data_IF_991485376064
#
_entry.id   IF_991485376064
#
_cell.length_a   1.000
_cell.length_b   1.000
_cell.length_c   1.000
_cell.angle_alpha   90.00
_cell.angle_beta   90.00
_cell.angle_gamma   90.00
#
_symmetry.space_group_name_H-M   'P 1'
#
loop_
_entity.id
_entity.type
_entity.pdbx_description
1 polymer ?
#
# COMPACT_ATOMS: atom_id res chain seq x y z
N UNK A 1 5.97 -37.96 -7.15
CA UNK A 1 5.32 -36.90 -6.32
C UNK A 1 6.25 -35.73 -6.50
N UNK A 2 5.25 -34.47 -7.19
CA UNK A 2 5.70 -33.15 -8.27
C UNK A 2 6.55 -32.04 -7.38
N UNK A 3 7.70 -31.50 -7.90
CA UNK A 3 9.11 -30.47 -7.46
C UNK A 3 7.96 -29.67 -8.44
N UNK A 4 7.47 -29.74 -8.95
CA UNK A 4 6.21 -28.63 -9.68
C UNK A 4 5.32 -27.93 -9.08
N UNK A 5 5.20 -28.66 -7.80
CA UNK A 5 3.67 -27.82 -6.31
C UNK A 5 4.52 -26.88 -5.91
N UNK A 6 5.71 -27.63 -5.36
CA UNK A 6 6.57 -27.01 -3.82
C UNK A 6 7.42 -25.65 -4.72
N UNK A 7 7.77 -25.46 -5.69
CA UNK A 7 8.17 -24.35 -6.64
C UNK A 7 6.97 -23.15 -6.86
N UNK A 8 5.94 -23.79 -7.21
CA UNK A 8 4.73 -22.73 -7.05
C UNK A 8 3.93 -21.97 -5.71
N UNK A 9 4.21 -22.60 -4.69
CA UNK A 9 4.05 -21.93 -3.28
C UNK A 9 5.22 -21.07 -2.80
N UNK A 10 6.67 -21.36 -3.03
CA UNK A 10 7.41 -20.25 -2.33
C UNK A 10 7.45 -19.22 -2.85
N UNK A 11 7.38 -18.86 -4.37
CA UNK A 11 7.19 -17.67 -4.94
C UNK A 11 6.15 -16.82 -4.58
N UNK A 12 4.62 -17.90 -4.16
CA UNK A 12 3.45 -16.53 -3.85
C UNK A 12 3.53 -16.22 -2.38
N UNK A 13 4.21 -17.05 -1.56
CA UNK A 13 5.07 -17.14 0.23
C UNK A 13 6.01 -15.85 0.47
N UNK A 14 6.51 -15.48 -1.32
CA UNK A 14 7.08 -14.40 -0.93
C UNK A 14 6.37 -12.88 -1.06
N UNK A 15 5.52 -13.50 -2.05
CA UNK A 15 4.34 -12.17 -2.66
C UNK A 15 3.80 -11.88 -0.85
N UNK A 16 3.28 -13.06 -0.06
CA UNK A 16 2.43 -13.04 0.77
C UNK A 16 2.80 -12.74 2.20
N UNK A 17 4.43 -12.65 2.27
CA UNK A 17 5.23 -12.02 3.40
C UNK A 17 5.44 -10.59 3.30
N UNK A 18 5.23 -9.87 1.84
CA UNK A 18 5.38 -8.95 1.67
C UNK A 18 3.95 -8.22 2.05
N UNK A 19 2.92 -8.72 1.58
CA UNK A 19 1.70 -8.16 1.17
C UNK A 19 1.23 -8.25 2.95
N UNK A 20 1.77 -9.16 4.03
CA UNK A 20 1.30 -9.22 5.40
C UNK A 20 2.04 -8.12 5.81
N UNK A 21 3.51 -7.67 5.65
CA UNK A 21 3.68 -6.21 6.07
C UNK A 21 3.22 -5.46 5.93
N UNK A 22 2.02 -5.08 5.13
CA UNK A 22 1.54 -4.23 4.10
C UNK A 22 0.11 -4.01 5.63
N UNK A 23 -0.36 -5.35 6.12
CA UNK A 23 -1.64 -5.57 6.83
C UNK A 23 -0.93 -4.99 8.18
N UNK A 24 0.59 -5.16 8.72
CA UNK A 24 1.13 -4.76 9.87
C UNK A 24 0.94 -3.09 10.63
N UNK A 25 0.84 -2.39 9.50
CA UNK A 25 0.64 -0.71 8.86
C UNK A 25 -0.62 -0.36 9.67
N UNK A 26 -1.59 -1.49 9.40
CA UNK A 26 -2.93 -0.65 9.68
C UNK A 26 -4.35 -1.22 10.57
N UNK A 27 -3.66 -1.79 11.44
CA UNK A 27 -3.98 -2.47 12.52
C UNK A 27 -4.09 -1.63 13.82
N UNK A 28 -4.17 -0.17 13.84
CA UNK A 28 -4.92 0.28 15.09
C UNK A 28 -6.59 0.20 14.90
N UNK A 29 -7.11 -0.94 16.32
CA UNK A 29 -8.34 -1.93 15.72
C UNK A 29 -9.69 -0.32 16.04
N UNK A 30 -9.49 0.06 16.21
CA UNK A 30 -10.31 1.13 17.23
C UNK A 30 -10.72 3.12 16.38
N UNK A 31 -10.30 2.97 15.07
CA UNK A 31 -11.20 4.79 14.59
C UNK A 31 -11.59 4.54 13.38
N UNK A 32 -13.35 4.90 13.59
CA UNK A 32 -14.30 4.77 12.79
C UNK A 32 -14.01 5.95 11.80
N UNK A 33 -13.69 6.91 11.74
CA UNK A 33 -13.72 8.16 11.42
C UNK A 33 -12.66 9.17 10.74
N UNK A 34 -11.82 7.91 10.63
CA UNK A 34 -10.58 9.38 9.49
C UNK A 34 -10.98 9.56 7.86
N UNK A 35 -11.53 10.60 7.83
CA UNK A 35 -11.26 11.18 6.36
C UNK A 35 -10.21 11.15 6.23
N UNK A 36 -9.45 10.58 5.34
CA UNK A 36 -8.10 10.50 4.98
C UNK A 36 -8.39 10.40 2.89
N UNK A 37 -7.33 11.15 2.47
CA UNK A 37 -6.88 10.75 1.38
C UNK A 37 -6.45 9.44 1.09
N UNK A 38 -6.30 8.45 1.65
CA UNK A 38 -5.51 7.02 1.36
C UNK A 38 -6.80 5.85 2.63
N UNK A 39 -7.92 6.02 2.60
CA UNK A 39 -8.56 5.09 3.27
C UNK A 39 -8.88 3.64 2.20
N UNK A 40 -8.73 3.78 0.72
CA UNK A 40 -8.74 3.13 -0.62
C UNK A 40 -7.65 2.25 -0.16
N UNK A 41 -6.29 2.63 0.32
CA UNK A 41 -5.16 1.24 0.33
C UNK A 41 -5.41 0.85 1.21
N UNK A 42 -5.97 1.72 2.62
CA UNK A 42 -6.24 0.17 3.40
C UNK A 42 -7.06 -0.37 3.50
N UNK A 43 -8.17 -0.38 2.54
CA UNK A 43 -9.08 -1.50 2.09
C UNK A 43 -8.16 -2.33 1.01
N UNK A 44 -7.65 -1.78 -0.14
CA UNK A 44 -6.74 -2.78 -1.15
C UNK A 44 -6.23 -3.52 -0.36
N UNK A 45 -4.98 -3.16 0.66
CA UNK A 45 -4.00 -4.20 1.37
C UNK A 45 -5.14 -5.11 1.95
N UNK A 46 -6.34 -4.87 2.84
CA UNK A 46 -6.76 -5.86 3.17
C UNK A 46 -7.62 -7.00 2.25
N UNK A 47 -8.15 -6.69 1.47
CA UNK A 47 -8.14 -7.36 -0.01
C UNK A 47 -7.55 -8.35 -0.39
N UNK A 48 -5.93 -7.17 -0.78
CA UNK A 48 -4.55 -8.25 -1.03
C UNK A 48 -4.23 -9.15 -0.19
N UNK A 49 -4.57 -9.35 1.21
CA UNK A 49 -4.58 -10.27 2.10
C UNK A 49 -5.62 -10.86 2.23
N UNK A 50 -6.62 -10.62 1.49
CA UNK A 50 -7.40 -11.54 1.72
C UNK A 50 -7.39 -12.77 0.87
N UNK A 51 -6.75 -11.96 -0.35
CA UNK A 51 -6.74 -13.00 -1.49
C UNK A 51 -5.87 -13.91 -1.20
N UNK A 52 -4.22 -13.70 -0.47
CA UNK A 52 -3.80 -14.61 -0.29
C UNK A 52 -4.05 -15.47 0.73
N UNK A 53 -4.61 -15.03 1.61
CA UNK A 53 -5.12 -16.16 2.85
C UNK A 53 -6.31 -16.96 2.19
N UNK A 54 -6.83 -16.59 1.37
CA UNK A 54 -8.25 -17.33 0.22
C UNK A 54 -7.18 -18.60 -0.64
N UNK A 55 -5.59 -18.47 -0.57
CA UNK A 55 -5.15 -19.47 -1.04
C UNK A 55 -4.40 -20.50 -0.48
N UNK A 56 -3.73 -19.59 0.43
CA UNK A 56 -2.67 -20.35 1.44
C UNK A 56 -3.68 -21.61 2.06
N UNK A 57 -4.92 -21.72 1.91
CA UNK A 57 -5.60 -22.80 2.73
C UNK A 57 -6.56 -23.28 1.63
N UNK A 58 -6.65 -24.88 1.61
CA UNK A 58 -7.82 -25.88 1.18
C UNK A 58 -9.17 -25.68 2.02
N UNK A 59 -9.34 -25.17 3.05
CA UNK A 59 -9.83 -25.51 4.04
C UNK A 59 -11.43 -24.02 3.73
N UNK A 60 -12.62 -24.43 4.08
CA UNK A 60 -13.44 -23.43 4.46
C UNK A 60 -13.24 -22.50 5.45
N UNK A 61 -13.29 -21.47 5.53
CA UNK A 61 -13.26 -20.34 6.45
C UNK A 61 -14.46 -20.35 7.82
N UNK A 62 -15.46 -21.50 7.52
CA UNK A 62 -16.56 -21.69 8.73
C UNK A 62 -16.62 -23.57 8.60
N UNK A 63 -16.66 -23.92 10.15
CA UNK A 63 -17.34 -25.07 9.88
C UNK A 63 -18.54 -25.12 10.67
N UNK A 64 -18.73 -26.00 9.59
CA UNK A 64 -20.35 -26.26 9.80
C UNK A 64 -21.29 -27.63 10.21
N UNK A 65 -21.93 -27.78 11.68
CA UNK A 65 -22.10 -28.34 12.06
C UNK A 65 -23.48 -28.77 12.34
N UNK A 66 -24.12 -30.11 12.24
CA UNK A 66 -25.88 -30.41 12.21
C UNK A 66 -26.16 -30.55 10.51
N UNK A 67 -26.61 -31.09 10.45
CA UNK A 67 -27.58 -31.68 8.82
C UNK A 67 -28.70 -32.66 9.00
N UNK A 68 -29.32 -32.12 7.75
CA UNK A 68 -31.02 -33.12 8.03
C UNK A 68 -30.31 -34.19 7.78
N UNK A 69 -29.87 -35.15 8.37
CA UNK A 69 -29.74 -36.72 7.94
C UNK A 69 -31.09 -37.29 7.73
N UNK A 70 -31.59 -37.01 6.81
CA UNK A 70 -33.36 -37.92 6.34
C UNK A 70 -32.57 -39.12 6.83
N UNK A 71 -32.96 -39.73 8.56
CA UNK A 71 -32.96 -41.10 8.32
C UNK A 71 -34.05 -41.68 7.74
N UNK A 72 -33.94 -42.64 6.35
CA UNK A 72 -35.15 -42.85 5.99
C UNK A 72 -35.62 -44.39 7.05
N UNK A 73 -36.00 -44.28 8.12
CA UNK A 73 -36.40 -45.35 8.91
C UNK A 73 -37.80 -45.24 8.55
N UNK A 74 -38.25 -46.56 7.50
CA UNK A 74 -39.28 -46.65 7.01
C UNK A 74 -40.73 -47.51 8.39
N UNK A 75 -41.10 -46.34 9.26
CA UNK A 75 -42.17 -45.87 9.59
C UNK A 75 -42.73 -44.76 9.92
N UNK A 76 -43.61 -44.33 9.57
CA UNK A 76 -44.61 -43.05 9.86
C UNK A 76 -44.44 -42.60 11.33
N UNK A 77 -43.66 -41.66 11.75
CA UNK A 77 -43.60 -41.59 13.33
C UNK A 77 -42.93 -39.97 13.29
N UNK A 78 -43.94 -38.87 12.78
CA UNK A 78 -43.36 -37.79 12.59
C UNK A 78 -43.44 -36.83 13.66
N UNK A 79 -42.36 -36.78 14.32
CA UNK A 79 -41.71 -35.59 14.83
C UNK A 79 -40.05 -35.49 14.88
N UNK A 80 -39.28 -35.34 13.89
CA UNK A 80 -37.67 -35.53 13.52
C UNK A 80 -37.27 -34.23 14.07
N UNK A 81 -36.53 -34.12 15.01
CA UNK A 81 -36.04 -32.90 15.62
C UNK A 81 -35.28 -32.38 14.56
N UNK A 82 -35.05 -31.62 13.33
CA UNK A 82 -34.48 -30.96 13.23
C UNK A 82 -32.90 -30.53 13.93
N UNK A 83 -32.12 -31.05 14.28
CA UNK A 83 -31.36 -30.27 14.65
C UNK A 83 -30.68 -28.87 14.22
N UNK A 84 -30.63 -27.83 14.86
CA UNK A 84 -30.38 -26.37 14.27
C UNK A 84 -29.01 -26.43 13.78
N UNK A 85 -28.58 -26.28 12.32
CA UNK A 85 -27.58 -25.90 11.88
C UNK A 85 -26.57 -25.01 12.68
N UNK A 86 -25.53 -25.26 13.70
CA UNK A 86 -24.38 -24.41 13.77
C UNK A 86 -23.02 -24.36 13.17
N UNK A 87 -22.49 -22.78 12.62
CA UNK A 87 -21.73 -22.92 12.47
C UNK A 87 -20.51 -21.89 13.59
N UNK A 88 -19.23 -22.31 13.15
CA UNK A 88 -18.33 -21.75 14.13
C UNK A 88 -17.23 -21.03 13.07
N UNK A 89 -16.37 -20.43 13.35
CA UNK A 89 -15.08 -20.11 13.07
C UNK A 89 -14.36 -21.87 12.47
N UNK A 90 -13.45 -21.83 11.36
CA UNK A 90 -12.72 -23.07 11.64
C UNK A 90 -11.58 -22.96 12.23
N UNK A 91 -10.54 -24.17 13.02
CA UNK A 91 -9.91 -23.69 13.76
C UNK A 91 -8.77 -23.88 13.78
N UNK A 92 -8.48 -23.96 12.18
CA UNK A 92 -7.14 -23.87 11.29
C UNK A 92 -6.69 -22.24 11.29
N UNK A 93 -5.55 -22.02 11.76
CA UNK A 93 -5.07 -20.61 12.00
C UNK A 93 -5.35 -19.33 10.77
N UNK A 94 -4.69 -20.07 9.49
CA UNK A 94 -4.91 -19.38 8.46
C UNK A 94 -6.85 -19.25 7.91
N UNK A 95 -7.56 -20.36 8.22
CA UNK A 95 -8.86 -20.82 7.71
C UNK A 95 -9.38 -19.72 8.74
N UNK A 96 -9.27 -19.42 10.10
CA UNK A 96 -9.81 -19.03 11.15
C UNK A 96 -9.77 -17.10 10.77
N UNK A 97 -8.57 -16.64 10.45
CA UNK A 97 -7.94 -15.20 9.93
C UNK A 97 -8.90 -14.86 8.55
N UNK A 98 -9.18 -15.64 7.84
CA UNK A 98 -9.80 -15.75 6.71
C UNK A 98 -11.36 -15.47 7.09
N UNK A 99 -12.03 -16.01 7.60
CA UNK A 99 -13.10 -16.17 8.55
C UNK A 99 -13.71 -14.63 9.18
N UNK A 100 -12.45 -14.10 9.81
CA UNK A 100 -12.45 -12.80 10.60
C UNK A 100 -12.58 -11.57 9.53
N UNK A 101 -11.96 -11.92 8.44
CA UNK A 101 -11.77 -10.92 7.42
C UNK A 101 -13.13 -10.95 6.58
N UNK A 102 -13.74 -11.71 6.45
CA UNK A 102 -14.99 -12.09 5.87
C UNK A 102 -16.08 -11.48 6.64
N UNK A 103 -16.31 -11.57 7.79
CA UNK A 103 -17.10 -11.10 8.77
C UNK A 103 -17.17 -9.87 9.30
N UNK A 104 -15.67 -8.96 9.05
CA UNK A 104 -15.60 -7.91 9.89
C UNK A 104 -15.59 -6.95 8.91
N UNK A 105 -14.59 -7.15 7.89
CA UNK A 105 -14.48 -5.57 7.15
C UNK A 105 -14.59 -6.10 5.44
N UNK A 106 -14.49 -7.32 5.14
CA UNK A 106 -14.51 -7.32 3.64
C UNK A 106 -15.72 -7.05 3.27
N UNK A 107 -16.59 -7.20 3.51
CA UNK A 107 -18.14 -7.11 2.47
C UNK A 107 -18.43 -5.49 2.61
N UNK A 108 -17.93 -4.53 3.50
CA UNK A 108 -18.20 -3.43 3.62
C UNK A 108 -17.08 -2.75 3.15
N UNK A 109 -15.28 -3.11 2.75
CA UNK A 109 -14.59 -2.90 1.80
C UNK A 109 -14.62 -3.49 0.13
N UNK A 110 -15.34 -4.12 -0.14
CA UNK A 110 -15.95 -4.66 -1.14
C UNK A 110 -16.93 -3.59 -2.30
N UNK A 111 -17.94 -3.57 -0.81
CA UNK A 111 -18.60 -2.49 -1.29
C UNK A 111 -18.76 -1.20 -1.76
N UNK A 112 -17.91 -0.17 -0.52
CA UNK A 112 -17.07 0.74 -0.77
C UNK A 112 -16.43 0.72 -2.09
N UNK A 113 -15.95 0.24 -2.44
CA UNK A 113 -15.30 0.06 -3.75
C UNK A 113 -16.05 0.04 -4.97
N UNK A 114 -16.93 -1.19 -5.22
CA UNK A 114 -17.91 -0.87 -6.11
C UNK A 114 -18.93 0.92 -5.71
N UNK A 115 -19.25 0.87 -4.81
CA UNK A 115 -20.47 1.88 -4.72
C UNK A 115 -19.82 3.19 -5.56
N UNK A 116 -18.47 3.71 -4.90
CA UNK A 116 -18.23 5.01 -5.77
C UNK A 116 -17.67 5.06 -7.18
N UNK A 117 -18.65 5.22 -8.03
CA UNK A 117 -18.67 4.90 -8.97
C UNK A 117 -18.06 5.72 -10.13
N UNK A 118 -17.68 7.14 -9.67
CA UNK A 118 -16.89 8.17 -10.32
C UNK A 118 -15.31 7.89 -10.10
N UNK A 119 -14.79 7.87 -8.72
CA UNK A 119 -13.29 7.86 -8.57
C UNK A 119 -13.23 6.35 -8.86
N UNK A 120 -13.34 5.27 -8.50
CA UNK A 120 -13.75 3.79 -8.99
C UNK A 120 -13.59 3.47 -10.65
N UNK A 121 -14.03 4.27 -11.14
CA UNK A 121 -14.14 4.23 -12.76
C UNK A 121 -12.63 4.76 -13.19
N UNK A 122 -11.87 5.70 -12.49
CA UNK A 122 -10.26 5.98 -12.82
C UNK A 122 -9.47 5.26 -12.25
N UNK A 123 -9.58 4.17 -11.53
CA UNK A 123 -8.95 3.57 -11.32
C UNK A 123 -8.87 2.11 -11.67
N UNK A 124 -7.36 1.53 -11.90
CA UNK A 124 -7.38 -0.05 -12.51
C UNK A 124 -6.30 -0.69 -11.20
N UNK A 125 -7.49 -1.69 -10.82
CA UNK A 125 -6.89 -2.54 -9.44
C UNK A 125 -5.82 -3.55 -9.93
N UNK A 126 -5.00 -4.02 -9.02
CA UNK A 126 -4.25 -5.51 -9.16
C UNK A 126 -4.66 -6.33 -9.97
N UNK A 127 -4.40 -7.38 -10.87
CA UNK A 127 -5.63 -8.61 -11.43
C UNK A 127 -5.74 -9.48 -10.46
N UNK A 128 -5.63 -9.76 -9.36
CA UNK A 128 -6.07 -10.58 -8.01
C UNK A 128 -7.15 -9.74 -7.31
N UNK A 129 -7.08 -8.60 -7.19
CA UNK A 129 -8.09 -7.96 -6.56
C UNK A 129 -9.11 -7.64 -7.84
N UNK A 130 -8.48 -7.19 -8.87
CA UNK A 130 -10.36 -7.17 -9.78
C UNK A 130 -10.75 -8.08 -10.27
N UNK A 131 -9.85 -9.66 -10.17
CA UNK A 131 -10.76 -10.42 -9.97
C UNK A 131 -11.32 -10.87 -8.54
N UNK A 132 -11.09 -11.00 -7.55
CA UNK A 132 -11.70 -10.32 -6.41
C UNK A 132 -13.51 -9.67 -6.14
N UNK A 133 -12.92 -8.59 -7.12
CA UNK A 133 -13.68 -7.31 -6.97
C UNK A 133 -15.40 -8.14 -8.02
N UNK A 134 -14.69 -8.65 -9.36
CA UNK A 134 -15.75 -9.51 -10.07
C UNK A 134 -16.06 -10.48 -9.68
N UNK A 135 -15.56 -11.50 -8.82
CA UNK A 135 -16.31 -11.94 -8.43
C UNK A 135 -17.57 -12.21 -7.19
N UNK A 136 -16.91 -11.38 -6.33
CA UNK A 136 -18.08 -10.52 -5.37
C UNK A 136 -19.28 -9.75 -6.67
N UNK A 137 -18.89 -9.10 -7.13
CA UNK A 137 -20.01 -8.42 -7.70
C UNK A 137 -21.15 -9.48 -7.98
N UNK A 138 -21.02 -10.62 -8.43
CA UNK A 138 -21.79 -11.30 -8.98
C UNK A 138 -22.44 -12.89 -8.07
N UNK A 139 -21.24 -12.50 -6.71
CA UNK A 139 -21.99 -13.89 -6.03
C UNK A 139 -23.25 -13.23 -4.10
N UNK A 140 -23.89 -13.81 -4.31
CA UNK A 140 -25.16 -14.05 -3.73
C UNK A 140 -24.68 -12.78 -1.76
N UNK A 141 -23.29 -12.96 -1.61
CA UNK A 141 -22.50 -12.16 -0.88
C UNK A 141 -22.66 -10.97 -0.64
N UNK A 142 -22.96 -10.18 -1.54
CA UNK A 142 -23.28 -8.68 -2.16
C UNK A 142 -24.34 -8.25 -1.19
N UNK A 143 -24.95 -9.02 -1.10
CA UNK A 143 -26.95 -8.77 -0.46
C UNK A 143 -26.85 -9.02 0.52
N UNK A 144 -25.79 -9.47 1.49
CA UNK A 144 -25.79 -9.89 2.73
C UNK A 144 -25.48 -8.63 3.72
N UNK A 145 -26.42 -8.61 4.32
CA UNK A 145 -25.99 -7.13 5.50
C UNK A 145 -24.99 -7.22 6.21
N UNK A 146 -24.52 -6.16 7.12
CA UNK A 146 -23.29 -6.34 7.63
C UNK A 146 -23.62 -7.06 9.56
N UNK A 147 -22.79 -7.95 9.97
CA UNK A 147 -23.03 -8.66 10.83
C UNK A 147 -23.60 -7.64 11.93
N UNK A 148 -24.42 -8.17 13.00
CA UNK A 148 -25.04 -8.32 14.22
C UNK A 148 -25.08 -9.70 15.15
N UNK A 149 -23.71 -9.84 15.57
CA UNK A 149 -23.03 -10.92 16.45
C UNK A 149 -24.05 -12.12 16.92
N UNK A 150 -25.08 -12.53 16.20
CA UNK A 150 -25.52 -13.57 16.44
C UNK A 150 -25.76 -14.34 14.92
N UNK A 151 -25.04 -15.10 14.49
CA UNK A 151 -25.11 -15.83 13.27
C UNK A 151 -26.68 -16.87 13.12
N UNK A 152 -27.16 -15.33 11.68
CA UNK A 152 -28.61 -15.93 11.94
C UNK A 152 -27.99 -16.22 10.66
N UNK A 153 -29.59 -17.59 10.58
CA UNK A 153 -30.59 -18.10 9.11
C UNK A 153 -30.61 -17.02 8.02
N UNK A 154 -29.67 -16.81 6.83
CA UNK A 154 -30.15 -15.87 5.57
C UNK A 154 -31.68 -16.04 5.94
N UNK A 155 -32.41 -15.23 4.88
CA UNK A 155 -33.68 -15.14 4.08
C UNK A 155 -33.87 -16.11 3.87
N UNK A 156 -33.07 -17.32 2.98
CA UNK A 156 -33.44 -18.23 2.41
C UNK A 156 -33.58 -19.65 2.95
N UNK A 157 -33.49 -19.53 4.96
CA UNK A 157 -33.32 -20.70 5.20
C UNK A 157 -31.85 -21.34 5.36
N UNK A 158 -30.93 -21.14 4.60
CA UNK A 158 -29.26 -21.19 4.59
C UNK A 158 -28.56 -20.07 5.91
N UNK A 159 -27.61 -21.06 6.80
CA UNK A 159 -26.32 -20.33 7.63
C UNK A 159 -25.70 -19.35 6.89
N UNK A 160 -25.60 -17.93 7.07
CA UNK A 160 -24.46 -17.20 6.71
C UNK A 160 -23.24 -17.59 6.10
N UNK A 161 -22.55 -18.70 7.18
CA UNK A 161 -21.51 -19.48 7.45
C UNK A 161 -21.42 -19.91 6.25
N UNK A 162 -21.86 -20.56 4.89
CA UNK A 162 -22.63 -21.13 4.19
C UNK A 162 -22.23 -20.59 2.62
N UNK A 163 -23.01 -19.41 2.71
CA UNK A 163 -22.70 -18.14 1.82
C UNK A 163 -21.46 -17.64 1.81
N UNK A 164 -20.75 -17.41 2.80
CA UNK A 164 -19.12 -17.06 2.99
C UNK A 164 -18.25 -18.28 2.62
N UNK A 165 -18.62 -19.65 3.17
CA UNK A 165 -17.69 -21.12 2.50
C UNK A 165 -17.68 -20.97 0.57
N UNK A 166 -19.05 -20.63 0.14
CA UNK A 166 -18.92 -21.00 -1.01
C UNK A 166 -18.59 -19.50 -2.31
N UNK A 167 -18.57 -17.82 -0.99
CA UNK A 167 -17.77 -17.01 -1.93
C UNK A 167 -16.19 -17.52 -2.12
N UNK A 168 -15.74 -18.07 -1.30
CA UNK A 168 -14.15 -18.10 -1.12
C UNK A 168 -13.86 -19.45 -2.15
N UNK A 169 -14.79 -20.51 -2.13
CA UNK A 169 -14.82 -21.77 -3.07
C UNK A 169 -14.53 -20.96 -4.51
N UNK A 170 -15.69 -20.03 -4.86
CA UNK A 170 -16.06 -19.96 -6.13
C UNK A 170 -14.72 -18.62 -6.30
N UNK A 171 -14.34 -18.30 -5.33
CA UNK A 171 -12.75 -17.15 -6.04
C UNK A 171 -12.04 -18.09 -6.26
N UNK A 172 -11.56 -18.88 -4.96
CA UNK A 172 -10.69 -19.94 -5.40
C UNK A 172 -10.55 -20.79 -6.54
N UNK A 173 -11.64 -21.39 -6.92
CA UNK A 173 -11.59 -21.61 -8.58
C UNK A 173 -11.62 -20.58 -9.78
N UNK A 174 -11.88 -19.37 -9.61
CA UNK A 174 -11.77 -18.40 -10.53
C UNK A 174 -10.25 -17.90 -10.81
N UNK A 175 -9.87 -17.77 -9.45
CA UNK A 175 -8.16 -17.89 -9.34
C UNK A 175 -7.52 -19.04 -10.13
N UNK A 176 -8.27 -20.19 -10.16
CA UNK A 176 -7.34 -21.11 -10.71
C UNK A 176 -7.76 -21.02 -12.13
N UNK A 177 -8.71 -20.85 -12.34
CA UNK A 177 -9.22 -20.63 -13.99
C UNK A 177 -8.26 -19.83 -14.41
N UNK A 178 -8.30 -19.01 -14.17
CA UNK A 178 -7.69 -17.56 -14.72
C UNK A 178 -5.66 -17.12 -15.12
N UNK A 179 -5.87 -18.82 -16.53
CA UNK A 179 -5.04 -19.05 -17.16
C UNK A 179 -3.69 -18.37 -17.04
N UNK A 180 -4.08 -16.76 -17.41
CA UNK A 180 -2.90 -15.67 -17.49
C UNK A 180 -2.55 -15.07 -16.31
N UNK A 181 -3.06 -15.37 -15.70
CA UNK A 181 -3.18 -14.04 -14.29
C UNK A 181 -1.48 -14.28 -13.55
N UNK A 182 -0.76 -15.41 -13.17
CA UNK A 182 0.70 -15.07 -12.92
C UNK A 182 1.55 -13.86 -13.46
N UNK A 183 1.27 -14.02 -15.14
CA UNK A 183 2.09 -13.44 -15.57
C UNK A 183 1.55 -11.70 -15.62
N UNK A 184 0.51 -11.70 -15.45
CA UNK A 184 -0.37 -10.39 -15.41
C UNK A 184 0.20 -9.81 -13.80
N UNK A 185 -0.05 -10.64 -13.20
CA UNK A 185 0.65 -10.11 -11.80
C UNK A 185 2.04 -10.23 -11.59
N UNK A 186 2.81 -10.96 -11.95
CA UNK A 186 4.20 -10.52 -12.40
C UNK A 186 4.92 -9.43 -12.77
N UNK A 187 3.87 -9.48 -14.41
CA UNK A 187 4.32 -8.06 -14.67
C UNK A 187 3.69 -7.14 -14.11
N UNK A 188 2.63 -6.73 -13.55
CA UNK A 188 1.83 -5.71 -12.63
C UNK A 188 2.62 -5.27 -11.76
N UNK A 189 3.93 -6.44 -10.71
CA UNK A 189 4.59 -5.91 -9.64
C UNK A 189 5.48 -5.70 -9.57
N UNK A 190 6.53 -6.60 -10.99
CA UNK A 190 7.85 -6.50 -11.04
C UNK A 190 8.67 -5.02 -10.79
N UNK A 191 8.35 -4.21 -11.17
CA UNK A 191 8.88 -2.66 -11.16
C UNK A 191 8.67 -2.23 -9.56
N UNK A 192 7.34 -2.75 -8.80
CA UNK A 192 7.11 -2.33 -7.53
C UNK A 192 8.55 -3.63 -6.42
N UNK A 193 9.28 -4.12 -6.81
CA UNK A 193 9.38 -5.49 -6.24
C UNK A 193 10.77 -4.72 -6.50
N UNK A 194 11.10 -4.58 -7.67
CA UNK A 194 12.59 -4.20 -7.66
C UNK A 194 13.13 -2.90 -7.08
N UNK A 195 11.90 -1.86 -6.83
CA UNK A 195 12.14 -0.72 -6.33
C UNK A 195 12.19 -1.23 -5.21
N UNK A 196 11.27 -1.84 -3.96
CA UNK A 196 11.40 -2.60 -2.60
C UNK A 196 12.96 -3.05 -2.26
N UNK A 197 12.91 -3.85 -3.64
CA UNK A 197 14.55 -4.55 -2.61
C UNK A 197 15.53 -3.38 -2.74
N UNK A 198 15.84 -2.57 -4.12
CA UNK A 198 16.75 -1.14 -3.86
C UNK A 198 16.28 -0.39 -2.55
N UNK A 199 14.89 -0.65 -2.20
CA UNK A 199 14.79 0.55 -1.09
C UNK A 199 15.03 -0.01 0.28
N UNK A 200 15.30 -1.37 0.48
CA UNK A 200 15.94 -2.23 1.45
C UNK A 200 17.42 -1.95 1.64
N UNK A 201 18.11 -1.90 0.52
CA UNK A 201 19.47 -2.24 0.23
C UNK A 201 20.01 -0.39 0.89
N UNK A 202 19.32 0.62 0.21
CA UNK A 202 19.63 1.60 0.18
C UNK A 202 19.19 2.36 1.61
N UNK A 203 18.72 1.81 2.22
CA UNK A 203 17.98 2.35 3.89
C UNK A 203 19.60 1.46 4.29
N UNK A 204 19.73 0.02 4.40
CA UNK A 204 20.92 -0.84 5.44
C UNK A 204 21.75 -0.15 4.94
N UNK A 205 22.21 0.39 3.78
CA UNK A 205 23.36 1.05 3.58
C UNK A 205 24.09 2.93 3.87
N UNK A 206 22.89 3.05 4.17
CA UNK A 206 22.74 4.57 4.54
C UNK A 206 23.36 4.46 6.55
N UNK A 207 22.00 3.28 7.11
CA UNK A 207 22.52 2.70 8.97
C UNK A 207 23.97 2.29 8.48
N UNK A 208 23.95 1.51 8.03
CA UNK A 208 25.83 1.10 8.16
C UNK A 208 26.56 1.92 7.77
N UNK A 209 26.46 2.99 7.28
CA UNK A 209 27.55 4.09 6.95
C UNK A 209 27.65 5.53 8.31
N UNK A 210 26.22 5.94 8.48
CA UNK A 210 26.24 7.20 9.33
C UNK A 210 25.50 6.06 10.61
N UNK A 211 25.01 5.00 10.96
CA UNK A 211 24.48 4.82 12.64
C UNK A 211 23.50 5.55 12.92
N UNK A 212 23.09 6.81 12.72
CA UNK A 212 21.59 7.48 13.19
C UNK A 212 21.37 8.07 12.26
N UNK A 213 19.93 8.13 11.57
CA UNK A 213 19.51 8.69 10.38
C UNK A 213 18.32 9.65 10.95
N UNK A 214 18.57 10.81 10.51
CA UNK A 214 17.55 11.35 10.64
C UNK A 214 16.52 11.93 9.81
N UNK A 215 15.22 11.59 9.92
CA UNK A 215 13.88 11.43 8.71
C UNK A 215 13.36 12.33 8.64
N UNK A 216 13.39 13.51 7.48
CA UNK A 216 12.54 14.38 7.20
C UNK A 216 11.45 13.88 6.21
N UNK A 217 10.17 13.78 6.21
CA UNK A 217 9.20 13.54 4.58
C UNK A 217 7.82 14.78 4.79
N UNK A 218 8.42 15.00 3.45
CA UNK A 218 7.32 16.00 3.05
C UNK A 218 6.26 15.61 2.32
N UNK A 219 5.24 16.08 1.87
CA UNK A 219 4.52 16.19 0.59
C UNK A 219 4.12 17.48 0.41
N UNK A 220 4.67 17.54 -1.34
CA UNK A 220 5.23 18.61 -2.07
C UNK A 220 4.35 18.75 -3.29
N UNK A 221 3.62 19.61 -3.48
CA UNK A 221 2.81 20.13 -4.35
C UNK A 221 3.64 21.49 -5.61
N UNK A 222 3.40 21.21 -6.82
CA UNK A 222 3.97 22.06 -7.83
C UNK A 222 2.72 23.18 -7.99
N UNK A 223 1.82 23.22 -7.76
CA UNK A 223 0.58 24.32 -7.75
C UNK A 223 -0.46 24.04 -6.81
N UNK A 224 -0.94 24.90 -6.42
CA UNK A 224 -1.97 25.15 -5.17
C UNK A 224 -3.52 24.54 -6.16
N UNK A 225 -3.91 24.38 -7.26
CA UNK A 225 -4.80 24.60 -8.49
C UNK A 225 -4.48 23.31 -9.31
N UNK A 226 -4.17 22.15 -8.68
CA UNK A 226 -4.22 21.15 -8.97
C UNK A 226 -5.08 20.39 -9.90
N UNK A 227 -4.77 19.91 -11.17
CA UNK A 227 -6.04 18.83 -11.65
C UNK A 227 -6.50 18.15 -11.11
N UNK A 228 -8.04 17.84 -10.80
CA UNK A 228 -8.62 16.82 -10.17
C UNK A 228 -8.88 15.67 -10.68
N UNK A 229 -8.37 14.43 -10.09
CA UNK A 229 -8.24 13.12 -11.24
C UNK A 229 -9.42 12.53 -11.91
N UNK A 230 -10.61 13.09 -11.12
CA UNK A 230 -11.41 12.91 -11.54
C UNK A 230 -12.22 13.16 -12.41
N UNK A 231 -12.41 14.66 -12.23
CA UNK A 231 -12.78 16.17 -13.03
C UNK A 231 -12.69 16.55 -14.09
N UNK A 232 -11.01 16.54 -14.10
CA UNK A 232 -10.06 17.43 -14.88
C UNK A 232 -10.14 16.15 -16.63
N UNK A 233 -9.63 16.68 -17.75
CA UNK A 233 -9.34 16.19 -18.71
C UNK A 233 -8.26 15.88 -18.63
N UNK A 234 -7.63 14.54 -19.86
CA UNK A 234 -6.39 13.70 -19.20
C UNK A 234 -5.08 14.88 -19.86
N UNK A 235 -5.76 15.80 -20.76
CA UNK A 235 -4.53 16.66 -21.36
C UNK A 235 -4.34 17.51 -19.76
N UNK A 236 -5.30 17.76 -19.07
CA UNK A 236 -4.51 18.54 -17.94
C UNK A 236 -3.87 17.92 -17.15
N UNK A 237 -4.41 16.35 -16.81
CA UNK A 237 -3.72 15.47 -15.96
C UNK A 237 -2.16 15.71 -16.27
N UNK A 238 -1.60 15.37 -17.60
CA UNK A 238 -0.95 15.12 -18.30
C UNK A 238 0.25 16.48 -17.96
N UNK A 239 -0.43 17.54 -18.58
CA UNK A 239 0.27 18.64 -18.26
C UNK A 239 0.97 18.83 -16.85
N UNK A 240 -0.17 18.56 -15.40
CA UNK A 240 0.12 18.69 -14.38
C UNK A 240 0.79 17.74 -13.79
N UNK A 241 0.81 16.68 -13.64
CA UNK A 241 2.08 15.76 -13.87
C UNK A 241 3.36 15.78 -14.58
N UNK A 242 3.74 16.43 -15.57
CA UNK A 242 5.01 16.89 -16.05
C UNK A 242 5.51 18.09 -15.13
N UNK A 243 4.53 19.34 -15.09
CA UNK A 243 4.58 20.21 -14.27
C UNK A 243 5.57 19.96 -12.67
N UNK A 244 4.82 19.07 -12.15
CA UNK A 244 5.18 18.28 -11.00
C UNK A 244 6.76 17.83 -11.49
N UNK A 245 7.17 16.86 -11.67
CA UNK A 245 8.12 16.16 -12.52
C UNK A 245 9.61 17.11 -12.55
N UNK A 246 8.99 18.26 -13.90
CA UNK A 246 10.17 19.45 -14.14
C UNK A 246 10.71 19.88 -12.60
N UNK A 247 9.31 20.14 -11.86
CA UNK A 247 9.95 20.86 -10.26
C UNK A 247 10.31 19.83 -9.51
N UNK A 248 9.99 18.61 -9.39
CA UNK A 248 10.83 17.42 -8.64
C UNK A 248 12.08 17.89 -9.30
N UNK A 249 12.91 17.38 -10.81
CA UNK A 249 14.10 17.03 -11.33
C UNK A 249 14.88 18.64 -10.55
N UNK A 250 14.30 20.05 -10.77
CA UNK A 250 15.12 21.06 -11.04
C UNK A 250 15.16 21.25 -9.11
N UNK A 251 14.31 20.67 -8.37
CA UNK A 251 14.22 20.75 -6.80
C UNK A 251 15.52 19.76 -6.17
N UNK A 252 15.90 18.80 -7.04
CA UNK A 252 17.05 17.98 -6.24
C UNK A 252 18.67 18.18 -7.38
N UNK A 253 17.89 18.86 -8.12
CA UNK A 253 19.71 19.80 -8.94
C UNK A 253 20.23 20.36 -7.96
N UNK A 254 19.44 21.84 -7.47
CA UNK A 254 19.42 22.37 -6.95
C UNK A 254 19.75 22.24 -5.15
N UNK A 255 19.09 21.31 -4.68
CA UNK A 255 19.50 20.55 -3.17
C UNK A 255 21.01 20.25 -3.58
N UNK A 256 21.75 19.85 -4.15
CA UNK A 256 23.30 19.58 -4.08
C UNK A 256 24.04 20.77 -3.90
N UNK A 257 23.24 21.95 -4.32
CA UNK A 257 24.08 23.48 -4.00
C UNK A 257 23.80 24.22 -2.72
N UNK A 258 22.97 23.87 -1.92
CA UNK A 258 22.75 24.63 -0.97
C UNK A 258 22.53 24.20 0.46
N UNK A 259 24.32 23.67 0.20
CA UNK A 259 24.64 22.67 1.79
C UNK A 259 24.30 23.66 2.82
N UNK A 260 23.82 24.57 3.19
CA UNK A 260 23.54 25.68 4.33
C UNK A 260 21.80 24.87 4.37
N UNK A 261 21.32 24.09 3.83
CA UNK A 261 20.19 23.38 3.96
C UNK A 261 20.34 22.17 3.32
N UNK A 262 20.67 21.48 3.08
CA UNK A 262 21.34 19.98 2.71
C UNK A 262 22.74 19.47 3.29
N UNK A 263 23.34 19.59 4.23
CA UNK A 263 24.71 19.20 4.55
C UNK A 263 24.54 17.88 3.87
N UNK A 264 26.12 17.36 3.96
CA UNK A 264 26.82 16.01 3.59
C UNK A 264 25.86 15.29 2.01
N UNK A 265 25.35 15.92 1.40
CA UNK A 265 24.62 16.08 0.41
C UNK A 265 23.20 14.16 1.08
N UNK A 266 22.16 14.76 1.69
CA UNK A 266 21.37 13.66 2.71
C UNK A 266 21.07 12.60 1.01
N UNK A 267 20.55 11.34 1.93
CA UNK A 267 20.14 10.42 1.23
C UNK A 267 18.18 11.04 0.71
N UNK A 268 18.19 10.48 -0.34
CA UNK A 268 16.51 10.63 -0.90
C UNK A 268 15.57 9.62 -1.14
N UNK A 269 14.34 9.56 -0.88
CA UNK A 269 13.59 8.88 -1.46
C UNK A 269 12.26 9.74 -2.06
N UNK A 270 11.45 9.15 -3.08
CA UNK A 270 10.49 9.87 -3.42
C UNK A 270 9.56 9.25 -4.40
N UNK A 271 8.50 9.18 -4.02
CA UNK A 271 6.95 8.81 -4.91
C UNK A 271 6.54 9.87 -5.35
N UNK A 272 5.82 9.94 -6.40
CA UNK A 272 4.11 10.72 -7.02
C UNK A 272 3.41 9.77 -7.05
N UNK A 273 2.67 10.79 -6.35
CA UNK A 273 0.97 9.63 -5.64
C UNK A 273 -0.19 10.37 -6.48
N UNK A 274 -1.11 9.80 -6.86
CA UNK A 274 -2.47 10.07 -7.59
C UNK A 274 -2.93 10.57 -6.41
N UNK A 275 -3.49 11.59 -6.01
CA UNK A 275 -4.73 11.68 -4.87
C UNK A 275 -5.94 12.03 -5.36
N UNK A 276 -7.15 11.29 -5.62
CA UNK A 276 -8.24 11.43 -6.02
C UNK A 276 -9.21 13.04 -5.54
N UNK A 277 -8.33 13.20 -4.33
CA UNK A 277 -8.92 14.70 -3.62
C UNK A 277 -8.24 15.68 -4.25
N UNK A 278 -7.18 15.87 -4.69
CA UNK A 278 -5.62 16.69 -4.93
C UNK A 278 -5.00 16.53 -5.94
N UNK A 279 -5.21 15.76 -7.09
CA UNK A 279 -3.89 15.39 -8.09
C UNK A 279 -3.43 15.12 -7.48
N UNK A 280 -1.65 15.10 -8.30
CA UNK A 280 -0.62 14.58 -8.23
C UNK A 280 0.56 15.18 -7.06
N UNK A 281 0.86 14.70 -6.00
CA UNK A 281 1.37 14.50 -5.23
C UNK A 281 3.00 14.07 -5.18
N UNK A 282 3.90 15.12 -4.87
CA UNK A 282 5.75 14.96 -4.49
C UNK A 282 5.56 14.53 -3.00
N UNK A 283 5.68 13.06 -2.93
CA UNK A 283 6.31 12.52 -1.53
C UNK A 283 7.61 12.50 -1.87
N UNK A 284 8.42 13.38 -0.91
CA UNK A 284 9.93 13.26 -0.51
C UNK A 284 10.26 13.07 0.42
N UNK A 285 10.97 11.99 0.95
CA UNK A 285 12.01 11.29 2.23
C UNK A 285 13.65 11.82 2.26
N UNK A 286 13.19 12.68 2.96
CA UNK A 286 15.00 13.40 3.23
C UNK A 286 15.90 12.51 4.52
N UNK A 287 16.89 12.03 4.10
CA UNK A 287 17.30 10.73 4.92
C UNK A 287 19.30 11.58 5.65
N UNK A 288 18.76 12.18 6.96
CA UNK A 288 20.21 13.15 6.47
C UNK A 288 21.22 12.30 7.90
N UNK A 289 22.14 11.91 7.81
CA UNK A 289 23.35 11.45 9.02
C UNK A 289 23.17 12.50 10.51
N UNK A 290 22.28 12.19 11.37
CA UNK A 290 21.88 12.94 12.17
C UNK A 290 23.15 13.60 12.79
N UNK A 291 24.12 12.87 13.13
CA UNK A 291 25.13 13.76 13.87
C UNK A 291 25.78 14.94 13.07
N UNK A 292 25.58 15.16 11.51
CA UNK A 292 26.07 15.96 10.61
C UNK A 292 24.73 17.64 10.77
N UNK A 293 23.53 16.57 10.97
CA UNK A 293 21.84 17.48 10.80
C UNK A 293 22.22 18.56 12.36
N UNK A 294 22.96 17.70 13.72
CA UNK A 294 22.64 17.98 14.71
C UNK A 294 23.98 19.17 14.52
N UNK A 295 24.76 18.91 14.18
CA UNK A 295 25.89 19.96 13.96
C UNK A 295 25.44 21.39 13.74
N UNK A 296 24.57 21.22 12.51
CA UNK A 296 24.15 22.61 11.19
C UNK A 296 23.33 23.42 12.35
N UNK A 297 22.18 22.29 13.24
CA UNK A 297 20.76 23.05 13.93
C UNK A 297 22.26 23.66 15.32
N UNK A 298 22.48 23.15 15.81
CA UNK A 298 23.74 24.04 16.55
C UNK A 298 24.26 25.07 16.04
N UNK A 299 24.85 25.29 14.95
CA UNK A 299 25.23 26.39 14.27
C UNK A 299 24.21 27.14 14.08
N UNK A 300 23.26 27.19 13.66
CA UNK A 300 22.00 27.91 12.83
C UNK A 300 21.34 28.61 14.31
N UNK A 301 20.82 27.97 15.56
CA UNK A 301 20.47 28.20 16.59
C UNK A 301 21.70 29.48 17.56
N UNK A 302 23.09 29.07 17.33
CA UNK A 302 23.67 30.20 17.88
C UNK A 302 23.63 31.48 17.09
N UNK A 303 23.17 31.33 15.31
CA UNK A 303 23.33 32.55 14.59
C UNK A 303 21.88 33.24 14.72
N UNK A 304 20.67 32.35 14.72
CA UNK A 304 19.12 33.25 15.13
C UNK A 304 19.31 33.83 16.45
N UNK A 305 20.24 32.79 17.42
CA UNK A 305 19.91 33.75 19.20
C UNK A 305 20.72 34.98 19.00
N UNK A 306 21.87 35.11 18.22
CA UNK A 306 22.51 36.16 17.91
C UNK A 306 21.53 37.48 17.19
N UNK A 307 21.11 37.25 16.10
CA UNK A 307 20.40 37.97 15.55
C UNK A 307 18.76 38.05 15.92
N UNK A 308 18.84 37.59 17.70
CA UNK A 308 17.31 38.03 17.95
C UNK A 308 16.09 37.13 17.14
N UNK A 309 16.18 36.09 16.61
CA UNK A 309 15.31 35.76 15.59
C UNK A 309 15.09 34.20 15.87
N UNK A 310 13.66 33.47 15.76
CA UNK A 310 13.47 32.48 16.32
C UNK A 310 14.17 31.25 15.16
N UNK A 311 14.34 30.36 15.40
CA UNK A 311 14.79 29.36 14.60
C UNK A 311 14.10 28.85 13.59
N UNK A 312 13.68 28.69 12.36
CA UNK A 312 12.73 27.73 12.28
C UNK A 312 12.65 26.71 11.78
N UNK A 313 11.58 25.72 11.55
CA UNK A 313 11.55 24.22 12.08
C UNK A 313 12.60 23.63 10.85
N UNK A 314 13.48 22.31 10.50
CA UNK A 314 14.28 22.77 9.50
C UNK A 314 13.39 21.50 8.22
N UNK A 315 12.09 21.21 8.48
CA UNK A 315 11.25 20.46 7.23
C UNK A 315 10.49 22.13 6.68
N UNK A 316 9.95 23.00 7.12
CA UNK A 316 9.12 24.05 6.84
C UNK A 316 10.62 24.79 5.92
N UNK A 317 11.90 24.84 6.49
CA UNK A 317 12.63 25.80 5.78
C UNK A 317 12.99 24.73 4.69
N UNK A 318 12.78 23.65 4.24
CA UNK A 318 12.92 22.59 3.46
C UNK A 318 11.86 22.62 2.22
N UNK A 319 10.65 22.84 2.73
CA UNK A 319 9.38 23.23 2.34
C UNK A 319 9.17 24.81 1.35
N UNK A 320 9.50 25.57 2.17
CA UNK A 320 9.82 26.79 1.50
C UNK A 320 10.89 26.97 0.44
N UNK A 321 11.86 26.26 0.62
CA UNK A 321 12.82 26.11 -0.50
C UNK A 321 12.03 25.35 -1.64
N UNK A 322 11.30 24.35 -1.73
CA UNK A 322 10.60 24.17 -2.46
C UNK A 322 9.60 24.89 -3.20
N UNK A 323 8.75 25.44 -2.52
CA UNK A 323 8.12 26.61 -3.25
C UNK A 323 8.36 27.96 -3.48
N UNK A 324 9.73 28.14 -3.09
CA UNK A 324 10.59 29.51 -3.58
C UNK A 324 11.71 28.92 -5.15
N UNK A 325 12.19 27.60 -4.88
CA UNK A 325 13.17 27.42 -5.94
C UNK A 325 12.12 26.53 -6.73
N UNK A 326 12.04 25.42 -6.48
CA UNK A 326 11.23 24.26 -7.39
C UNK A 326 9.86 24.88 -8.42
N UNK A 327 9.01 25.81 -7.90
CA UNK A 327 7.75 26.26 -8.27
C UNK A 327 7.65 27.59 -8.27
N UNK A 328 8.41 28.69 -8.16
CA UNK A 328 8.50 30.04 -8.14
C UNK A 328 7.21 30.59 -7.63
N UNK A 329 6.79 29.96 -6.12
CA UNK A 329 6.09 30.88 -5.76
C UNK A 329 4.51 30.14 -5.64
N UNK A 330 4.19 29.54 -6.61
CA UNK A 330 2.57 28.56 -7.33
C UNK A 330 2.51 27.26 -5.88
N UNK A 331 3.50 26.54 -5.93
CA UNK A 331 3.22 25.48 -5.07
C UNK A 331 3.07 25.81 -3.46
N UNK A 332 3.05 24.37 -2.87
CA UNK A 332 2.53 24.46 -1.47
C UNK A 332 3.54 22.95 -0.92
N UNK A 333 3.51 22.73 0.40
CA UNK A 333 4.43 21.84 0.71
C UNK A 333 3.25 21.47 2.39
N UNK A 334 3.40 20.10 2.39
CA UNK A 334 2.78 19.54 4.04
C UNK A 334 4.21 18.50 4.66
N UNK A 335 4.83 19.25 6.04
CA UNK A 335 5.50 18.46 6.60
C UNK A 335 4.83 17.14 6.92
N UNK A 336 5.32 16.26 6.94
CA UNK A 336 4.89 14.76 7.76
C UNK A 336 4.50 15.04 9.12
N UNK A 337 5.14 15.72 10.51
CA UNK A 337 5.03 15.65 11.49
C UNK A 337 3.79 16.63 11.69
N UNK A 338 3.14 17.76 11.02
CA UNK A 338 2.58 18.53 11.51
C UNK A 338 0.74 17.54 11.33
N UNK A 339 0.68 16.24 10.92
CA UNK A 339 -0.48 15.64 10.66
C UNK A 339 -0.39 14.39 10.69
N UNK A 340 -0.63 13.82 12.01
CA UNK A 340 -0.35 12.21 12.86
C UNK A 340 -1.73 11.16 11.69
N UNK A 341 -2.98 12.88 11.42
CA UNK A 341 -4.15 11.54 10.95
C UNK A 341 -3.60 11.46 9.54
N UNK A 342 -3.25 12.35 8.70
CA UNK A 342 -2.34 12.40 7.32
C UNK A 342 -1.34 11.21 7.02
N UNK A 343 -0.83 11.20 7.94
CA UNK A 343 0.57 10.13 7.85
C UNK A 343 0.45 8.56 7.93
N UNK A 344 -0.63 8.72 8.89
CA UNK A 344 -0.92 7.65 10.24
C UNK A 344 -0.12 7.52 11.10
N UNK A 345 -0.53 7.34 12.10
CA UNK A 345 0.24 7.20 13.65
C UNK A 345 1.84 6.11 13.51
N UNK A 346 1.77 5.81 12.18
CA UNK A 346 3.20 4.80 11.85
C UNK A 346 4.41 5.29 11.27
N UNK A 347 3.77 6.78 10.57
CA UNK A 347 5.07 7.60 10.08
C UNK A 347 6.31 7.72 10.61
N UNK A 348 7.28 7.40 10.98
CA UNK A 348 8.51 7.40 11.16
C UNK A 348 9.40 8.96 10.81
N UNK A 349 9.12 9.80 11.92
CA UNK A 349 9.81 10.99 11.33
C UNK A 349 10.97 11.18 12.37
N UNK A 350 11.86 12.25 12.33
CA UNK A 350 12.84 12.53 13.36
C UNK A 350 14.25 11.41 13.59
N UNK A 351 14.95 11.10 14.28
CA UNK A 351 16.05 10.43 14.63
C UNK A 351 15.62 8.89 14.53
N UNK A 352 16.55 7.84 13.91
CA UNK A 352 16.01 6.72 13.65
C UNK A 352 17.73 6.16 13.94
N UNK A 353 17.76 5.22 15.14
CA UNK A 353 19.33 4.53 15.48
C UNK A 353 19.22 3.12 14.41
N UNK A 354 20.51 2.69 14.25
CA UNK A 354 20.93 1.44 13.45
C UNK A 354 20.77 0.09 14.57
N UNK A 355 20.51 0.95 15.50
CA UNK A 355 20.28 -0.35 17.10
C UNK A 355 18.60 -0.67 16.99
N UNK A 356 18.26 0.45 16.52
CA UNK A 356 16.84 0.38 16.90
C UNK A 356 16.10 -0.69 15.82
N UNK A 357 16.14 -1.49 15.50
CA UNK A 357 15.19 -2.66 14.75
C UNK A 357 14.42 -2.08 14.87
N UNK A 358 13.28 -2.07 15.79
CA UNK A 358 11.41 -1.56 15.55
C UNK A 358 11.71 -0.43 14.65
N UNK A 359 12.08 0.96 15.00
CA UNK A 359 11.93 2.14 14.28
C UNK A 359 12.46 1.87 13.09
N UNK A 360 13.41 0.99 12.55
CA UNK A 360 13.69 0.64 11.68
C UNK A 360 13.16 -0.38 10.60
N UNK A 361 12.38 -1.13 11.29
CA UNK A 361 11.17 -1.82 10.43
C UNK A 361 10.58 -0.70 10.12
N UNK A 362 9.70 -0.20 10.86
CA UNK A 362 8.66 0.89 10.52
C UNK A 362 8.84 1.85 9.42
N UNK A 363 10.28 2.45 9.78
CA UNK A 363 11.05 3.15 8.41
C UNK A 363 10.66 2.47 7.40
N UNK A 364 11.16 0.87 7.00
CA UNK A 364 11.10 0.16 5.60
C UNK A 364 9.93 0.02 5.14
N UNK A 365 8.82 -0.32 6.31
CA UNK A 365 7.65 -0.43 5.99
C UNK A 365 7.09 0.92 5.51
N UNK A 366 6.81 2.48 6.20
CA UNK A 366 6.34 3.49 5.42
C UNK A 366 6.84 3.86 4.29
N UNK A 367 8.72 3.74 4.11
CA UNK A 367 8.84 3.55 2.83
C UNK A 367 8.60 2.69 1.15
N UNK A 368 8.23 1.88 2.12
CA UNK A 368 7.72 0.58 1.47
C UNK A 368 6.01 0.61 0.57
N UNK A 369 5.83 1.54 1.47
CA UNK A 369 4.46 1.78 1.13
C UNK A 369 4.10 2.75 -0.04
N UNK A 370 5.40 3.84 -0.07
CA UNK A 370 5.33 4.68 -1.29
C UNK A 370 5.86 3.52 -2.56
N UNK A 371 6.60 2.68 -2.66
CA UNK A 371 6.59 2.04 -3.19
C UNK A 371 5.73 1.01 -4.50
N UNK A 372 5.32 0.54 -3.13
CA UNK A 372 4.14 -0.87 -3.44
C UNK A 372 2.68 -0.12 -3.72
N UNK A 373 2.07 0.67 -3.31
CA UNK A 373 0.66 1.28 -3.99
C UNK A 373 0.30 1.24 -5.10
N UNK A 374 1.65 1.02 -6.27
CA UNK A 374 1.30 0.68 -7.12
C UNK A 374 1.09 -0.59 -8.26
N UNK A 375 1.58 -1.13 -6.60
CA UNK A 375 1.01 -2.99 -7.26
C UNK A 375 -0.23 -3.25 -6.83
N UNK A 376 -1.07 -2.45 -5.95
CA UNK A 376 -2.38 -2.72 -5.80
C UNK A 376 -3.94 -1.82 -6.44
N UNK A 377 -2.67 -0.65 -7.35
CA UNK A 377 -3.82 0.48 -7.61
C UNK A 377 -2.83 1.38 -8.67
N UNK A 378 -3.28 1.97 -9.87
CA UNK A 378 -3.21 2.62 -10.52
C UNK A 378 -4.20 3.90 -11.23
N UNK A 379 -4.11 4.74 -11.84
CA UNK A 379 -4.95 4.94 -12.69
C UNK A 379 -5.00 4.41 -14.13
N UNK A 380 -6.28 4.41 -14.67
CA UNK A 380 -6.76 3.94 -16.18
C UNK A 380 -5.64 4.70 -16.85
N UNK A 381 -6.14 5.90 -16.75
CA UNK A 381 -5.32 6.97 -17.73
C UNK A 381 -3.45 7.28 -17.68
N UNK A 382 -3.16 6.98 -16.70
CA UNK A 382 -1.80 7.56 -16.12
C UNK A 382 -0.82 7.80 -16.95
N UNK A 383 -0.21 8.83 -16.87
CA UNK A 383 0.71 9.24 -18.00
C UNK A 383 2.07 8.13 -17.49
N UNK A 384 2.90 8.11 -18.28
CA UNK A 384 3.86 7.39 -19.08
C UNK A 384 4.53 7.93 -17.95
N UNK A 385 5.64 7.51 -17.29
CA UNK A 385 7.30 7.95 -16.53
C UNK A 385 7.68 7.23 -14.96
N UNK A 386 8.41 8.03 -14.75
CA UNK A 386 8.76 7.45 -13.00
C UNK A 386 7.97 7.98 -12.33
N UNK A 387 7.83 7.22 -11.89
CA UNK A 387 6.81 7.58 -10.28
C UNK A 387 7.32 7.41 -8.87
N UNK A 388 8.60 6.79 -9.33
CA UNK A 388 9.50 6.17 -7.66
C UNK A 388 11.03 6.58 -8.16
N UNK A 389 11.89 7.39 -7.07
CA UNK A 389 13.18 6.68 -7.32
C UNK A 389 13.67 7.49 -5.70
N UNK A 390 15.15 6.94 -6.33
CA UNK A 390 16.15 7.08 -5.09
C UNK A 390 17.34 7.67 -5.36
N UNK A 391 18.59 8.21 -4.49
CA UNK A 391 19.59 9.00 -4.95
C UNK A 391 20.22 7.70 -5.78
N UNK A 392 20.57 6.64 -5.72
CA UNK A 392 21.28 5.69 -6.04
C UNK A 392 20.78 4.69 -7.01
N UNK A 393 20.44 5.00 -8.23
CA UNK A 393 20.40 3.62 -9.38
C UNK A 393 21.42 3.84 -9.95
N UNK A 394 22.39 2.61 -9.90
CA UNK A 394 23.30 2.00 -10.88
C UNK A 394 22.65 2.27 -11.92
N UNK A 395 23.43 3.02 -13.02
CA UNK A 395 22.38 2.90 -14.37
C UNK A 395 22.20 1.87 -14.66
N UNK A 396 21.07 1.14 -15.36
CA UNK A 396 20.96 0.08 -15.74
C UNK A 396 21.81 0.20 -17.59
N UNK A 397 22.67 0.57 -17.59
CA UNK A 397 23.41 0.81 -18.97
C UNK A 397 24.64 -0.38 -18.88
N UNK A 398 24.63 -0.76 -17.84
CA UNK A 398 25.61 -2.25 -17.62
C UNK A 398 25.71 -3.31 -18.02
N UNK A 399 24.23 -4.04 -18.27
CA UNK A 399 23.73 -4.93 -18.72
C UNK A 399 23.79 -5.32 -20.58
N UNK A 400 23.86 -3.91 -21.28
CA UNK A 400 23.54 -4.01 -22.60
C UNK A 400 24.94 -4.05 -23.41
N UNK A 401 26.00 -3.72 -22.63
CA UNK A 401 27.34 -3.74 -23.15
C UNK A 401 27.93 -5.13 -23.14
N UNK A 402 27.44 -6.01 -22.95
CA UNK A 402 28.49 -7.46 -22.83
C UNK A 402 27.56 -8.51 -23.77
N UNK A 403 27.05 -7.65 -24.46
CA UNK A 403 25.80 -8.65 -25.86
C UNK A 403 26.89 -8.35 -26.81
N UNK A 404 27.47 -7.10 -26.91
CA UNK A 404 28.06 -6.97 -28.76
C UNK A 404 29.59 -7.02 -28.66
N UNK A 405 29.86 -7.45 -27.39
CA UNK A 405 31.32 -7.93 -27.47
C UNK A 405 31.53 -9.18 -27.99
N UNK A 406 30.54 -10.16 -28.38
CA UNK A 406 31.02 -11.50 -28.60
C UNK A 406 30.50 -11.98 -29.75
N UNK A 407 30.27 -11.04 -31.27
CA UNK A 407 29.54 -11.12 -32.56
C UNK A 407 30.75 -10.10 -32.84
N UNK A 408 32.33 -10.62 -32.76
CA UNK A 408 33.36 -10.23 -33.71
C UNK A 408 35.12 -11.01 -33.31
N UNK A 409 34.62 -12.37 -33.57
CA UNK A 409 36.25 -13.24 -34.53
C UNK A 409 35.55 -14.28 -35.36
#
# INVERSE_FOLDING_TARGET
MNKSKVSRTTDLQRLYRHASHVDDFLINRDDPESNLSSPEIRLLAKLDRFVWLSLETEFSPFSIQGGAERIMTGQQNEHGHLLPKTASLNQLFVSRELGRDLVSSLPRALEAIATDKTAANQLRYAPHIQLLLEVFLGHPLRSCKPFKKDWPIGQMGEIMAEVHNDFVAQFRKAMLARRLLRRELHNWNWGSQENLDNLNFCLDDLFDRHGNLTILHLRLFHDKNRANLISASVEDQYRDFHALRACRTKFLDRMRRKRALFPDKPGYIWSIIPSLEGGYELHLTLLFDTATLRKLHVAKHTEATQAGAVLEDHADQVGKYWVSVATGGRGSYLPGDRDIRQNGRDWVHGEVSADDTLQREKLKNALGYLVTRRALVRLKNEPEGEYFGMRERKSRAAHQLVKEGEKGK
#
